data_IF_449672090116
#
_entry.id   IF_449672090116
#
_cell.length_a   1.000
_cell.length_b   1.000
_cell.length_c   1.000
_cell.angle_alpha   90.00
_cell.angle_beta   90.00
_cell.angle_gamma   90.00
#
_symmetry.space_group_name_H-M   'P 1'
#
loop_
_entity.id
_entity.type
_entity.pdbx_description
1 polymer ?
#
# COMPACT_ATOMS: atom_id res chain seq x y z
N UNK A 1 55.51 -5.40 -26.98
CA UNK A 1 54.40 -4.22 -28.46
C UNK A 1 53.16 -4.83 -28.24
N UNK A 2 52.10 -4.92 -27.41
CA UNK A 2 51.13 -5.22 -26.96
C UNK A 2 49.95 -4.34 -26.99
N UNK A 3 49.19 -4.77 -28.16
CA UNK A 3 48.19 -3.79 -28.47
C UNK A 3 47.16 -3.98 -27.02
N UNK A 4 46.54 -3.02 -26.35
CA UNK A 4 45.30 -3.35 -25.58
C UNK A 4 44.34 -2.93 -26.78
N UNK A 5 43.61 -3.95 -27.19
CA UNK A 5 41.85 -3.72 -27.24
C UNK A 5 41.38 -2.93 -26.38
N UNK A 6 41.19 -1.35 -26.69
CA UNK A 6 40.13 -1.32 -26.24
C UNK A 6 38.87 -2.00 -26.41
N UNK A 7 37.71 -2.79 -25.46
CA UNK A 7 36.59 -2.81 -26.20
C UNK A 7 35.69 -1.68 -25.91
N UNK A 8 35.45 -0.67 -26.81
CA UNK A 8 34.65 0.32 -26.68
C UNK A 8 33.31 -0.22 -27.29
N UNK A 9 32.64 -1.23 -26.08
CA UNK A 9 31.15 -0.82 -26.40
C UNK A 9 30.60 0.06 -26.24
N UNK A 10 29.79 0.53 -27.06
CA UNK A 10 28.87 1.82 -26.87
C UNK A 10 27.73 1.32 -26.55
N UNK A 11 27.41 1.82 -25.38
CA UNK A 11 26.09 1.71 -24.77
C UNK A 11 25.04 2.36 -25.55
N UNK A 12 24.26 1.51 -26.43
CA UNK A 12 23.19 2.43 -26.95
C UNK A 12 22.34 2.97 -25.85
N UNK A 13 22.42 4.42 -26.08
CA UNK A 13 21.29 5.22 -24.77
C UNK A 13 20.12 4.09 -25.45
N UNK A 14 19.61 3.76 -24.50
CA UNK A 14 18.36 2.83 -24.57
C UNK A 14 17.14 4.14 -24.44
N UNK A 15 16.66 4.25 -25.89
CA UNK A 15 15.17 5.34 -25.97
C UNK A 15 14.11 4.96 -25.74
N UNK A 16 13.28 5.36 -24.48
CA UNK A 16 12.57 5.40 -23.70
C UNK A 16 11.60 4.90 -25.01
N UNK A 17 10.68 3.49 -24.87
CA UNK A 17 9.53 3.39 -25.56
C UNK A 17 8.28 3.81 -24.86
N UNK A 18 7.68 5.41 -25.56
CA UNK A 18 6.90 6.07 -24.60
C UNK A 18 5.66 5.51 -24.98
N UNK A 19 5.15 4.77 -25.38
CA UNK A 19 3.79 3.51 -25.90
C UNK A 19 4.01 2.88 -24.11
N UNK A 20 5.30 1.92 -23.95
CA UNK A 20 5.24 1.39 -22.86
C UNK A 20 5.21 2.37 -21.31
N UNK A 21 5.80 3.23 -21.89
CA UNK A 21 5.76 4.34 -20.45
C UNK A 21 4.03 4.80 -20.43
N UNK A 22 3.09 5.08 -21.21
CA UNK A 22 2.15 6.06 -21.41
C UNK A 22 1.40 4.48 -20.63
N UNK A 23 1.65 3.46 -21.27
CA UNK A 23 0.49 2.05 -20.87
C UNK A 23 0.81 2.34 -19.84
N UNK A 24 2.07 1.76 -19.09
CA UNK A 24 2.42 1.39 -17.64
C UNK A 24 1.71 2.60 -16.63
N UNK A 25 2.27 4.08 -16.73
CA UNK A 25 1.19 4.94 -16.50
C UNK A 25 -0.32 4.86 -15.63
N UNK A 26 -0.99 4.57 -17.14
CA UNK A 26 -2.63 4.25 -17.00
C UNK A 26 -2.73 3.33 -16.50
N UNK A 27 -1.79 2.26 -16.28
CA UNK A 27 -2.33 1.15 -15.86
C UNK A 27 -1.99 1.05 -14.34
N UNK A 28 -1.28 2.08 -13.44
CA UNK A 28 -0.74 2.55 -12.39
C UNK A 28 -1.79 2.84 -12.25
N UNK A 29 -2.14 3.76 -12.59
CA UNK A 29 -3.47 5.32 -12.02
C UNK A 29 -4.30 4.02 -11.55
N UNK A 30 -4.63 3.29 -13.09
CA UNK A 30 -6.06 2.82 -13.00
C UNK A 30 -6.23 1.51 -11.66
N UNK A 31 -5.00 1.13 -11.37
CA UNK A 31 -5.08 0.47 -10.16
C UNK A 31 -5.04 0.84 -8.98
N UNK A 32 -4.83 1.88 -8.73
CA UNK A 32 -4.13 3.22 -7.83
C UNK A 32 -6.02 3.64 -7.45
N UNK A 33 -6.75 3.98 -8.49
CA UNK A 33 -8.19 3.68 -8.55
C UNK A 33 -9.22 2.82 -7.73
N UNK A 34 -8.63 1.59 -8.57
CA UNK A 34 -9.14 0.28 -7.94
C UNK A 34 -9.41 -0.06 -6.91
N UNK A 35 -8.11 0.20 -6.24
CA UNK A 35 -8.00 0.11 -4.69
C UNK A 35 -8.67 0.97 -3.67
N UNK A 36 -8.97 2.62 -4.12
CA UNK A 36 -9.23 3.17 -3.69
C UNK A 36 -11.04 3.35 -3.54
N UNK A 37 -11.41 2.81 -4.25
CA UNK A 37 -12.52 3.26 -4.62
C UNK A 37 -13.67 1.96 -3.65
N UNK A 38 -12.88 1.62 -3.05
CA UNK A 38 -13.46 -0.10 -2.02
C UNK A 38 -13.69 1.24 -0.96
N UNK A 39 -12.77 1.30 -0.37
CA UNK A 39 -13.08 1.89 0.85
C UNK A 39 -14.37 2.42 1.60
N UNK A 40 -14.64 3.18 1.24
CA UNK A 40 -15.78 3.94 1.60
C UNK A 40 -17.18 3.24 1.49
N UNK A 41 -17.24 1.74 0.59
CA UNK A 41 -18.39 1.23 0.37
C UNK A 41 -18.30 0.30 1.05
N UNK A 42 -17.03 -0.98 1.32
CA UNK A 42 -17.24 -2.41 2.08
C UNK A 42 -18.30 -2.34 3.12
N UNK A 43 -18.87 -1.12 4.07
CA UNK A 43 -19.14 -1.35 5.43
C UNK A 43 -20.66 -1.44 4.67
N UNK A 44 -21.48 -1.11 3.94
CA UNK A 44 -22.82 -0.89 3.24
C UNK A 44 -22.42 -2.20 2.24
N UNK A 45 -21.73 -2.68 2.26
CA UNK A 45 -22.16 -3.86 0.85
C UNK A 45 -22.06 -4.87 2.36
N UNK A 46 -21.20 -5.19 2.82
CA UNK A 46 -21.31 -6.14 4.34
C UNK A 46 -22.61 -6.22 5.24
N UNK A 47 -23.42 -5.07 4.92
CA UNK A 47 -24.16 -4.40 6.00
C UNK A 47 -25.76 -5.35 5.61
N UNK A 48 -25.86 -5.69 4.64
CA UNK A 48 -27.17 -6.82 4.53
C UNK A 48 -26.38 -8.22 4.86
N UNK A 49 -25.45 -9.04 5.37
CA UNK A 49 -25.02 -9.62 5.56
C UNK A 49 -24.76 -10.01 7.53
N UNK A 50 -24.64 -8.92 7.93
CA UNK A 50 -24.50 -8.79 9.39
C UNK A 50 -25.95 -8.71 10.38
N UNK A 51 -26.01 -9.04 11.47
CA UNK A 51 -26.68 -8.93 12.01
C UNK A 51 -26.83 -7.56 13.18
N UNK A 52 -25.52 -7.20 13.26
CA UNK A 52 -25.47 -5.95 14.20
C UNK A 52 -23.84 -5.08 13.97
N UNK A 53 -23.91 -3.87 14.41
CA UNK A 53 -22.77 -3.04 13.72
C UNK A 53 -20.92 -3.74 14.57
N UNK A 54 -21.36 -4.47 15.26
CA UNK A 54 -20.46 -5.19 15.80
C UNK A 54 -19.47 -6.66 14.91
N UNK A 55 -20.56 -7.64 14.44
CA UNK A 55 -20.10 -8.35 13.64
C UNK A 55 -19.83 -7.51 12.09
N UNK A 56 -20.61 -6.26 12.03
CA UNK A 56 -20.24 -6.11 10.56
C UNK A 56 -18.61 -5.33 11.06
N UNK A 57 -18.47 -4.67 11.60
CA UNK A 57 -16.75 -4.46 11.85
C UNK A 57 -15.75 -5.55 11.92
N UNK A 58 -16.01 -6.65 12.56
CA UNK A 58 -14.91 -7.82 12.21
C UNK A 58 -15.31 -8.45 10.86
N UNK A 59 -16.40 -8.16 10.12
CA UNK A 59 -16.45 -8.85 8.89
C UNK A 59 -15.65 -7.59 7.93
N UNK A 60 -15.48 -6.84 7.68
CA UNK A 60 -14.90 -5.69 7.51
C UNK A 60 -13.29 -5.80 7.51
N UNK A 61 -13.23 -5.72 8.72
CA UNK A 61 -11.52 -5.98 8.95
C UNK A 61 -11.09 -7.24 8.91
N UNK A 62 -11.60 -8.28 8.63
CA UNK A 62 -11.22 -9.90 8.10
C UNK A 62 -11.21 -9.71 6.97
N UNK A 63 -12.28 -8.80 6.08
CA UNK A 63 -12.24 -8.80 4.03
C UNK A 63 -10.88 -8.08 4.19
N UNK A 64 -10.36 -7.43 4.53
CA UNK A 64 -9.13 -6.17 4.38
C UNK A 64 -8.09 -7.51 4.72
N UNK A 65 -8.08 -7.80 5.82
CA UNK A 65 -7.11 -8.81 5.87
C UNK A 65 -6.59 -9.64 4.95
N UNK A 66 -7.93 -10.47 4.79
CA UNK A 66 -7.85 -11.72 4.03
C UNK A 66 -7.20 -11.23 2.25
N UNK A 67 -7.32 -10.12 1.79
CA UNK A 67 -7.14 -9.45 0.53
C UNK A 67 -5.48 -9.32 1.07
N UNK A 68 -5.08 -8.92 2.39
CA UNK A 68 -3.52 -8.83 2.05
C UNK A 68 -2.83 -9.81 2.63
N UNK A 69 -3.39 -10.68 3.03
CA UNK A 69 -2.91 -12.17 3.37
C UNK A 69 -2.58 -12.63 1.83
N UNK A 70 -3.37 -12.76 1.23
CA UNK A 70 -3.42 -13.59 -0.20
C UNK A 70 -2.05 -12.10 -1.29
N UNK A 71 -2.30 -11.01 -0.92
CA UNK A 71 -1.55 -10.10 -1.61
C UNK A 71 -0.16 -10.56 -1.03
N UNK A 72 0.57 -10.66 0.41
CA UNK A 72 1.43 -11.28 0.78
C UNK A 72 1.96 -12.58 0.26
N UNK A 73 1.32 -14.06 0.25
CA UNK A 73 1.45 -14.57 -0.54
C UNK A 73 1.92 -14.74 -1.80
N UNK A 74 1.11 -13.97 -2.63
CA UNK A 74 0.71 -14.26 -3.80
C UNK A 74 2.29 -13.39 -4.76
N UNK A 75 2.51 -12.11 -4.14
CA UNK A 75 3.25 -10.86 -4.72
C UNK A 75 4.50 -11.54 -5.06
N UNK A 76 5.39 -12.66 -3.95
CA UNK A 76 6.91 -13.19 -4.42
C UNK A 76 7.00 -14.53 -5.68
N UNK A 77 5.21 -14.66 -5.97
CA UNK A 77 4.97 -15.69 -6.87
C UNK A 77 4.61 -15.14 -7.97
N UNK A 78 3.89 -14.35 -7.84
CA UNK A 78 3.90 -13.15 -9.35
C UNK A 78 4.87 -12.52 -9.56
N UNK A 79 5.96 -12.01 -8.95
CA UNK A 79 7.86 -11.81 -9.32
C UNK A 79 8.20 -12.56 -10.19
N UNK A 80 7.89 -14.09 -9.30
CA UNK A 80 9.08 -15.19 -10.14
C UNK A 80 8.23 -16.10 -11.41
N UNK A 81 6.93 -15.51 -11.36
CA UNK A 81 5.96 -16.06 -12.43
C UNK A 81 6.59 -14.87 -13.99
N UNK A 82 6.76 -13.83 -13.83
CA UNK A 82 6.99 -12.90 -14.24
C UNK A 82 8.43 -12.75 -14.69
N UNK A 83 9.34 -13.34 -14.22
CA UNK A 83 10.76 -13.43 -14.36
C UNK A 83 10.53 -14.63 -15.49
N UNK A 84 10.11 -15.38 -15.55
CA UNK A 84 9.82 -16.91 -16.00
C UNK A 84 9.24 -16.54 -17.18
N UNK A 85 7.84 -15.83 -17.48
CA UNK A 85 6.66 -15.78 -18.45
C UNK A 85 6.84 -14.65 -19.56
N UNK A 86 7.37 -13.74 -18.75
CA UNK A 86 7.25 -12.90 -19.38
C UNK A 86 6.19 -11.20 -18.50
N UNK A 87 6.54 -10.29 -18.30
CA UNK A 87 6.00 -9.33 -17.38
C UNK A 87 4.62 -9.08 -18.11
N UNK A 88 4.55 -8.92 -19.46
CA UNK A 88 3.20 -8.89 -20.16
C UNK A 88 2.09 -9.92 -19.55
N UNK A 89 2.26 -11.24 -19.75
CA UNK A 89 1.54 -12.18 -19.69
C UNK A 89 0.93 -11.83 -18.56
N UNK A 90 2.00 -12.06 -17.42
CA UNK A 90 1.53 -12.27 -15.87
C UNK A 90 0.91 -10.95 -15.47
N UNK A 91 0.94 -9.55 -15.79
CA UNK A 91 0.21 -8.13 -15.85
C UNK A 91 -1.05 -8.33 -16.23
N UNK A 92 -1.36 -9.02 -17.84
CA UNK A 92 -2.43 -9.21 -18.30
C UNK A 92 -3.38 -10.17 -17.30
N UNK A 93 -2.94 -11.56 -16.52
CA UNK A 93 -4.04 -12.34 -16.15
C UNK A 93 -4.38 -11.63 -14.42
N UNK A 94 -3.06 -10.77 -13.87
CA UNK A 94 -3.36 -9.89 -12.82
C UNK A 94 -4.77 -9.14 -12.98
N UNK A 95 -4.56 -8.51 -14.26
CA UNK A 95 -5.27 -7.72 -14.37
C UNK A 95 -7.61 -7.83 -14.28
N UNK A 96 -7.04 -9.28 -15.37
CA UNK A 96 -8.36 -9.77 -15.77
C UNK A 96 -8.68 -10.42 -14.50
N UNK A 97 -7.60 -11.43 -13.57
CA UNK A 97 -8.02 -11.78 -12.12
C UNK A 97 -8.55 -11.10 -11.34
N UNK A 98 -8.27 -9.31 -11.06
CA UNK A 98 -8.37 -8.45 -10.29
C UNK A 98 -10.11 -7.64 -10.73
N UNK A 99 -10.60 -7.70 -12.04
CA UNK A 99 -11.65 -7.72 -12.96
C UNK A 99 -12.59 -8.67 -12.11
N UNK A 100 -12.24 -9.31 -11.80
CA UNK A 100 -13.31 -10.94 -11.72
C UNK A 100 -13.47 -10.63 -10.30
N UNK A 101 -12.46 -10.41 -10.01
CA UNK A 101 -12.54 -10.54 -8.48
C UNK A 101 -13.55 -9.23 -7.90
N UNK A 102 -13.60 -7.57 -8.29
CA UNK A 102 -14.31 -6.81 -7.99
C UNK A 102 -15.95 -7.37 -8.88
N UNK A 103 -15.94 -7.88 -10.04
CA UNK A 103 -17.01 -8.08 -10.20
C UNK A 103 -18.24 -9.53 -9.01
N UNK A 104 -17.38 -9.94 -8.69
CA UNK A 104 -17.94 -11.19 -7.26
C UNK A 104 -17.57 -10.29 -6.58
N UNK A 105 -16.96 -9.74 -6.19
CA UNK A 105 -17.10 -8.63 -4.76
C UNK A 105 -18.61 -7.90 -4.91
N UNK A 106 -19.20 -7.59 -6.24
CA UNK A 106 -20.22 -6.53 -6.79
C UNK A 106 -21.37 -7.05 -6.55
N UNK A 107 -21.40 -8.49 -7.56
CA UNK A 107 -22.73 -9.34 -6.97
C UNK A 107 -23.33 -9.16 -5.51
N UNK A 108 -22.36 -9.61 -4.58
CA UNK A 108 -22.87 -10.17 -3.55
C UNK A 108 -23.63 -11.25 -3.78
N UNK A 109 -25.08 -11.56 -3.16
CA UNK A 109 -25.48 -12.43 -2.31
C UNK A 109 -25.30 -13.26 -1.07
N UNK A 110 -24.16 -13.24 -0.63
CA UNK A 110 -23.71 -14.05 -0.05
C UNK A 110 -22.22 -13.58 0.64
N UNK A 111 -22.21 -13.61 2.22
CA UNK A 111 -20.65 -13.47 2.51
C UNK A 111 -19.80 -13.92 1.92
N UNK A 112 -19.62 -15.17 2.08
CA UNK A 112 -18.51 -16.12 1.13
C UNK A 112 -18.16 -16.18 -0.07
N UNK A 113 -18.98 -14.96 -0.85
CA UNK A 113 -19.05 -14.27 -2.10
C UNK A 113 -18.02 -13.00 -2.22
N UNK A 114 -17.89 -12.27 -1.01
CA UNK A 114 -17.59 -11.08 -0.98
C UNK A 114 -15.74 -11.53 -0.34
N UNK A 115 -15.59 -12.33 0.58
CA UNK A 115 -14.64 -13.16 0.38
C UNK A 115 -13.62 -13.80 -0.64
N UNK A 116 -14.72 -14.75 -1.43
CA UNK A 116 -14.31 -15.06 -3.25
C UNK A 116 -13.37 -14.41 -3.62
N UNK A 117 -14.23 -13.04 -3.69
CA UNK A 117 -13.65 -11.83 -4.53
C UNK A 117 -12.61 -10.90 -4.30
N UNK A 118 -12.45 -10.81 -3.10
CA UNK A 118 -11.71 -10.74 -1.73
C UNK A 118 -10.29 -11.49 -2.08
N UNK A 119 -10.21 -12.35 -2.14
CA UNK A 119 -9.32 -13.73 -2.15
C UNK A 119 -8.80 -13.34 -3.48
N UNK A 120 -10.09 -13.58 -4.84
CA UNK A 120 -9.39 -13.60 -6.55
C UNK A 120 -8.46 -12.27 -6.27
N UNK A 121 -9.40 -11.06 -5.74
CA UNK A 121 -8.30 -10.07 -6.14
C UNK A 121 -7.09 -9.93 -5.56
N UNK A 122 -7.21 -10.34 -3.66
CA UNK A 122 -5.61 -10.50 -3.07
C UNK A 122 -5.01 -11.37 -3.99
N UNK A 123 -4.98 -12.40 -4.89
CA UNK A 123 -4.27 -13.40 -5.26
C UNK A 123 -3.46 -12.31 -6.70
N UNK A 124 -4.49 -11.85 -7.36
CA UNK A 124 -3.95 -11.16 -8.70
C UNK A 124 -3.47 -9.59 -8.04
N UNK A 125 -3.84 -9.14 -6.71
CA UNK A 125 -3.07 -7.69 -6.64
C UNK A 125 -2.01 -7.72 -6.12
N UNK A 126 -1.23 -8.85 -6.13
CA UNK A 126 0.59 -8.92 -5.79
C UNK A 126 1.25 -8.79 -7.09
N UNK A 127 0.98 -7.68 -8.13
CA UNK A 127 1.23 -7.31 -9.07
C UNK A 127 2.29 -6.06 -9.37
N UNK A 128 1.84 -5.47 -8.01
CA UNK A 128 3.33 -4.04 -7.85
C UNK A 128 4.63 -4.40 -8.09
N UNK A 129 4.99 -5.28 -7.35
CA UNK A 129 6.25 -5.70 -7.81
C UNK A 129 6.35 -6.12 -9.34
N UNK A 130 5.50 -6.69 -9.91
CA UNK A 130 6.08 -6.77 -11.71
C UNK A 130 5.65 -5.80 -12.54
N UNK A 131 4.64 -4.70 -11.47
CA UNK A 131 5.00 -3.48 -12.53
C UNK A 131 6.36 -3.11 -11.89
N UNK A 132 6.90 -2.47 -11.05
CA UNK A 132 8.03 -2.06 -10.75
C UNK A 132 8.97 -2.83 -11.78
N UNK A 133 8.63 -4.16 -11.63
CA UNK A 133 10.14 -5.01 -13.02
C UNK A 133 9.80 -4.64 -14.27
N UNK A 134 8.59 -4.20 -14.91
CA UNK A 134 8.34 -3.30 -15.86
C UNK A 134 9.19 -2.42 -16.20
N UNK A 135 8.70 -1.44 -15.26
CA UNK A 135 9.31 -0.06 -15.31
C UNK A 135 10.75 -0.35 -15.31
N UNK A 136 11.53 -1.11 -14.46
CA UNK A 136 13.21 -1.27 -14.54
C UNK A 136 13.21 -1.97 -15.78
N UNK A 137 12.66 -2.29 -16.62
CA UNK A 137 13.10 -3.25 -17.81
C UNK A 137 13.25 -2.13 -18.71
N UNK A 138 12.32 -1.16 -19.14
CA UNK A 138 12.07 -0.16 -20.04
C UNK A 138 12.31 1.21 -19.46
N UNK A 139 13.39 1.48 -18.67
CA UNK A 139 13.70 2.40 -18.21
C UNK A 139 15.36 2.56 -18.29
N UNK A 140 16.13 3.04 -18.87
CA UNK A 140 17.44 3.54 -18.58
C UNK A 140 17.99 3.33 -17.28
N UNK A 141 19.22 2.74 -16.57
CA UNK A 141 19.64 2.40 -15.44
C UNK A 141 19.81 3.56 -14.33
N UNK A 142 19.88 4.71 -15.01
CA UNK A 142 20.34 5.69 -14.30
C UNK A 142 19.41 6.88 -14.21
N UNK A 143 18.20 6.34 -15.13
CA UNK A 143 16.86 7.30 -14.83
C UNK A 143 15.72 6.79 -14.69
N UNK A 144 16.18 5.39 -13.96
CA UNK A 144 14.68 4.63 -12.79
C UNK A 144 14.38 5.21 -11.85
N UNK A 145 15.21 6.14 -11.04
CA UNK A 145 14.63 6.47 -9.70
C UNK A 145 13.87 7.95 -10.29
N UNK A 146 14.00 8.17 -11.48
CA UNK A 146 12.57 9.37 -11.71
C UNK A 146 11.37 8.63 -12.15
N UNK A 147 11.48 7.60 -13.26
CA UNK A 147 10.51 7.03 -13.37
C UNK A 147 10.06 6.05 -12.11
N UNK A 148 10.44 5.72 -11.43
CA UNK A 148 10.08 4.92 -10.21
C UNK A 148 9.29 5.85 -9.32
N UNK A 149 9.60 7.37 -9.36
CA UNK A 149 8.94 8.73 -8.86
C UNK A 149 7.50 8.81 -9.22
N UNK A 150 7.74 8.91 -10.99
CA UNK A 150 6.30 8.68 -11.42
C UNK A 150 5.29 7.67 -11.27
N UNK A 151 5.80 6.50 -11.06
CA UNK A 151 4.77 5.17 -11.22
C UNK A 151 4.49 5.52 -9.49
N UNK A 152 4.82 5.74 -8.23
CA UNK A 152 4.21 6.27 -7.26
C UNK A 152 3.38 7.37 -7.11
N UNK A 153 3.93 8.47 -7.88
CA UNK A 153 3.13 9.66 -8.07
C UNK A 153 1.75 9.37 -8.67
N UNK A 154 1.83 8.89 -9.61
CA UNK A 154 0.48 8.31 -10.60
C UNK A 154 -0.55 7.39 -9.93
N UNK A 155 0.29 6.55 -8.72
CA UNK A 155 -0.50 5.01 -8.14
C UNK A 155 -1.10 6.27 -7.29
N UNK A 156 0.04 7.21 -6.35
CA UNK A 156 -0.69 7.86 -5.27
C UNK A 156 -1.79 9.05 -5.45
N UNK A 157 -1.77 9.39 -6.92
CA UNK A 157 -2.96 10.36 -7.59
C UNK A 157 -4.34 9.38 -7.55
N UNK A 158 -4.19 8.11 -8.56
CA UNK A 158 -5.12 6.97 -8.61
C UNK A 158 -5.78 6.89 -7.09
N UNK A 159 -5.29 6.30 -5.89
CA UNK A 159 -5.28 6.19 -4.47
C UNK A 159 -6.47 7.13 -3.82
N UNK A 160 -5.67 9.19 -4.52
CA UNK A 160 -6.47 9.78 -3.85
C UNK A 160 -7.82 9.75 -4.28
N UNK A 161 -8.33 9.78 -5.78
CA UNK A 161 -8.93 9.59 -6.85
C UNK A 161 -10.16 9.03 -6.19
N UNK A 162 -9.75 7.97 -6.25
CA UNK A 162 -10.71 6.46 -5.85
C UNK A 162 -11.75 6.72 -4.70
N UNK A 163 -11.37 6.86 -3.51
CA UNK A 163 -12.18 6.86 -2.46
C UNK A 163 -13.65 7.94 -2.64
N UNK A 164 -13.15 9.14 -3.31
CA UNK A 164 -14.27 10.33 -3.94
C UNK A 164 -15.44 9.73 -5.23
N UNK A 165 -14.35 8.52 -5.79
CA UNK A 165 -15.45 8.26 -7.10
C UNK A 165 -16.47 6.99 -6.33
N UNK A 166 -15.71 6.06 -5.29
CA UNK A 166 -16.43 5.44 -4.67
C UNK A 166 -17.79 5.54 -3.70
N UNK A 167 -17.21 6.64 -3.07
CA UNK A 167 -18.43 7.30 -2.57
C UNK A 167 -19.13 7.89 -2.82
N UNK A 168 -19.34 8.74 -4.42
CA UNK A 168 -20.13 9.54 -5.34
C UNK A 168 -20.89 8.08 -5.81
N UNK A 169 -20.26 7.32 -6.41
CA UNK A 169 -20.76 5.86 -7.41
C UNK A 169 -22.17 5.46 -6.22
N UNK A 170 -21.31 5.25 -4.93
CA UNK A 170 -22.52 4.51 -4.24
C UNK A 170 -23.85 5.12 -4.13
N UNK A 171 -24.36 6.33 -4.93
CA UNK A 171 -25.14 6.74 -4.67
C UNK A 171 -26.31 6.08 -5.30
N UNK A 172 -25.99 5.08 -6.57
CA UNK A 172 -26.34 4.48 -7.65
C UNK A 172 -26.83 3.29 -7.15
N UNK A 173 -26.20 2.65 -6.03
CA UNK A 173 -26.28 1.15 -5.61
C UNK A 173 -24.95 1.37 -4.79
N UNK A 174 -24.80 0.27 -3.91
CA UNK A 174 -23.06 -0.12 -3.25
C UNK A 174 -22.27 -1.19 -3.81
N UNK A 175 -22.87 -1.79 -4.49
CA UNK A 175 -22.59 -2.84 -6.02
C UNK A 175 -21.66 -1.66 -7.39
N UNK A 176 -22.62 -0.36 -7.32
CA UNK A 176 -21.91 0.27 -8.79
C UNK A 176 -20.47 0.68 -8.58
N UNK A 177 -19.48 0.76 -7.89
CA UNK A 177 -18.46 1.31 -7.37
C UNK A 177 -17.40 -0.13 -7.87
N UNK A 178 -17.69 -1.27 -7.26
CA UNK A 178 -17.48 -2.57 -7.92
C UNK A 178 -17.33 -3.05 -8.94
N UNK A 179 -18.64 -2.44 -9.58
CA UNK A 179 -18.98 -2.92 -11.20
C UNK A 179 -18.37 -1.83 -12.24
N UNK A 180 -17.65 -0.54 -11.80
CA UNK A 180 -17.26 0.19 -12.54
C UNK A 180 -15.26 0.13 -12.54
N UNK A 181 -15.27 -0.38 -11.18
CA UNK A 181 -13.88 -0.94 -10.94
C UNK A 181 -13.67 -2.10 -11.72
N UNK A 182 -14.51 -3.23 -11.64
CA UNK A 182 -14.54 -4.44 -12.72
C UNK A 182 -14.14 -4.15 -14.30
N UNK A 183 -15.36 -2.72 -14.63
CA UNK A 183 -15.21 -2.72 -16.07
C UNK A 183 -13.97 -1.62 -16.44
N UNK A 184 -13.02 -0.86 -15.67
CA UNK A 184 -12.04 -0.09 -15.91
C UNK A 184 -10.85 -0.73 -15.93
N UNK A 185 -11.39 -1.54 -15.11
CA UNK A 185 -10.25 -2.88 -14.92
C UNK A 185 -9.95 -3.71 -15.70
N UNK A 186 -10.75 -4.47 -16.35
CA UNK A 186 -10.86 -4.93 -17.57
C UNK A 186 -10.86 -4.69 -19.01
N UNK A 187 -11.27 -2.98 -19.25
CA UNK A 187 -10.97 -2.08 -20.50
C UNK A 187 -9.34 -2.02 -20.48
N UNK A 188 -8.33 -1.65 -19.33
CA UNK A 188 -6.70 -1.69 -18.91
C UNK A 188 -6.72 -2.78 -19.32
N UNK A 189 -7.05 -4.02 -19.04
CA UNK A 189 -6.64 -5.51 -19.84
C UNK A 189 -6.71 -5.85 -20.87
N UNK A 190 -8.17 -5.09 -21.41
CA UNK A 190 -8.02 -5.30 -22.74
C UNK A 190 -6.66 -4.04 -23.49
N UNK A 191 -6.66 -2.77 -23.08
CA UNK A 191 -5.69 -2.10 -23.93
C UNK A 191 -4.68 -2.80 -23.15
N UNK A 192 -4.05 -3.52 -22.33
CA UNK A 192 -2.65 -4.09 -22.14
C UNK A 192 -2.68 -5.16 -23.43
N UNK A 193 -3.65 -5.68 -23.72
CA UNK A 193 -3.38 -6.76 -24.18
C UNK A 193 -3.18 -6.21 -26.12
N UNK A 194 -3.93 -5.13 -26.49
CA UNK A 194 -3.24 -4.98 -27.68
C UNK A 194 -2.49 -3.95 -27.64
N UNK A 195 -1.49 -3.37 -26.80
CA UNK A 195 -0.92 -1.99 -26.69
C UNK A 195 0.40 -2.17 -26.01
N UNK A 196 0.20 -2.87 -24.88
CA UNK A 196 1.48 -3.30 -23.98
C UNK A 196 2.82 -3.85 -24.63
N UNK A 197 3.76 -3.87 -24.42
CA UNK A 197 5.12 -4.62 -25.55
C UNK A 197 5.69 -5.25 -24.01
N UNK A 198 5.84 -6.52 -24.55
CA UNK A 198 7.10 -7.42 -23.89
C UNK A 198 8.14 -6.65 -23.23
N UNK A 199 8.30 -6.05 -22.03
CA UNK A 199 9.75 -6.02 -21.61
C UNK A 199 11.03 -7.10 -21.15
N UNK A 200 10.46 -8.09 -20.65
CA UNK A 200 11.18 -8.99 -20.74
C UNK A 200 11.58 -10.28 -21.54
N UNK A 201 12.60 -9.61 -22.18
CA UNK A 201 13.16 -10.60 -23.32
C UNK A 201 13.49 -12.23 -22.97
N UNK A 202 13.29 -12.65 -23.96
CA UNK A 202 12.90 -13.92 -23.59
C UNK A 202 14.49 -15.08 -23.27
N UNK A 203 15.72 -13.81 -23.86
CA UNK A 203 17.25 -14.64 -23.48
C UNK A 203 17.49 -14.22 -21.78
N UNK A 204 16.54 -13.17 -21.05
CA UNK A 204 16.82 -12.78 -19.83
C UNK A 204 15.80 -14.30 -18.80
N UNK A 205 14.93 -14.03 -19.34
CA UNK A 205 13.97 -15.30 -18.80
C UNK A 205 14.66 -16.62 -17.69
N UNK A 206 14.15 -16.27 -16.37
CA UNK A 206 14.73 -17.73 -15.58
C UNK A 206 13.93 -19.09 -15.89
N UNK A 207 15.15 -19.97 -15.92
CA UNK A 207 15.12 -21.09 -16.42
C UNK A 207 13.57 -21.95 -15.42
N UNK A 208 14.46 -22.09 -14.13
CA UNK A 208 13.43 -22.61 -13.21
C UNK A 208 13.47 -21.60 -11.78
N UNK A 209 12.13 -21.93 -11.04
CA UNK A 209 11.52 -21.33 -10.11
C UNK A 209 11.84 -22.16 -8.85
N UNK A 210 12.82 -21.23 -8.01
CA UNK A 210 12.75 -21.79 -6.88
C UNK A 210 11.84 -21.54 -5.89
N UNK A 211 11.68 -22.71 -4.76
CA UNK A 211 10.97 -22.46 -3.89
C UNK A 211 11.47 -21.13 -2.65
N UNK A 212 12.28 -21.01 -2.45
CA UNK A 212 13.04 -19.93 -1.99
C UNK A 212 12.33 -18.42 -2.50
N UNK A 213 12.21 -18.24 -3.74
CA UNK A 213 11.87 -17.09 -4.49
C UNK A 213 10.02 -16.79 -4.22
N UNK A 214 9.55 -18.35 -3.86
CA UNK A 214 8.28 -18.33 -3.44
C UNK A 214 7.65 -17.77 -2.38
N UNK A 215 8.88 -17.93 -1.22
CA UNK A 215 8.67 -17.91 0.50
C UNK A 215 8.70 -16.57 0.90
N UNK A 216 7.82 -15.67 1.27
CA UNK A 216 7.72 -14.08 1.57
C UNK A 216 8.36 -14.53 2.86
N UNK A 217 8.64 -15.32 3.92
CA UNK A 217 9.27 -15.10 5.07
C UNK A 217 10.80 -15.66 4.97
N UNK A 218 11.50 -16.28 3.77
CA UNK A 218 12.83 -16.24 3.34
C UNK A 218 13.36 -14.43 3.36
N UNK A 219 12.71 -13.41 2.76
CA UNK A 219 12.83 -12.13 2.66
C UNK A 219 13.10 -11.57 4.27
N UNK A 220 11.92 -11.77 4.88
CA UNK A 220 11.30 -10.99 6.54
C UNK A 220 12.71 -11.36 7.55
N UNK A 221 12.89 -12.88 7.26
CA UNK A 221 14.59 -13.79 8.61
C UNK A 221 15.50 -13.00 8.00
N UNK A 222 15.93 -12.79 6.69
CA UNK A 222 17.09 -11.95 6.09
C UNK A 222 17.39 -10.75 6.19
N UNK A 223 16.30 -10.04 6.35
CA UNK A 223 16.60 -8.64 7.53
C UNK A 223 16.77 -8.78 8.94
N UNK A 224 15.86 -9.49 10.02
CA UNK A 224 15.47 -9.05 10.99
C UNK A 224 17.03 -10.02 11.31
N UNK A 225 17.64 -10.77 10.51
CA UNK A 225 19.17 -11.23 11.21
C UNK A 225 20.07 -9.55 11.40
N UNK A 226 19.42 -9.30 10.44
CA UNK A 226 20.66 -7.44 10.68
C UNK A 226 20.52 -6.91 11.61
N UNK A 227 21.39 -7.17 12.65
CA UNK A 227 21.68 -6.42 13.46
C UNK A 227 21.73 -4.73 13.64
N UNK A 228 22.05 -3.93 12.96
CA UNK A 228 21.61 -2.78 12.90
C UNK A 228 20.07 -2.24 12.05
N UNK A 229 19.88 -2.92 11.63
CA UNK A 229 18.60 -2.65 11.11
C UNK A 229 17.37 -2.79 12.08
N UNK A 230 17.48 -4.06 12.98
CA UNK A 230 16.29 -4.62 13.72
C UNK A 230 15.79 -3.67 14.57
N UNK A 231 16.59 -2.36 15.20
CA UNK A 231 15.68 -1.46 15.99
C UNK A 231 14.48 -0.64 15.00
N UNK A 232 15.46 -0.39 13.55
CA UNK A 232 14.52 0.86 12.75
C UNK A 232 12.79 -0.36 12.35
N UNK A 233 13.14 -1.50 11.91
CA UNK A 233 12.42 -2.52 11.51
C UNK A 233 11.62 -2.33 12.58
N UNK A 234 11.76 -2.93 13.90
CA UNK A 234 10.34 -3.19 15.01
C UNK A 234 9.69 -1.65 15.23
N UNK A 235 10.51 -0.75 15.53
CA UNK A 235 9.64 0.91 15.17
C UNK A 235 8.55 0.88 14.43
N UNK A 236 9.05 0.72 12.72
CA UNK A 236 8.29 0.76 11.86
C UNK A 236 7.15 0.16 12.05
N UNK A 237 7.49 -1.43 12.01
CA UNK A 237 6.52 -2.47 12.66
C UNK A 237 5.28 -2.62 13.66
N UNK A 238 5.73 -1.68 15.01
CA UNK A 238 5.12 -1.19 15.56
C UNK A 238 4.17 0.48 15.47
N UNK A 239 4.85 1.15 14.62
CA UNK A 239 4.10 2.28 13.91
C UNK A 239 2.98 1.94 12.85
N UNK A 240 2.98 0.09 12.04
CA UNK A 240 1.97 0.46 10.89
C UNK A 240 1.15 -0.95 11.33
N UNK A 241 1.21 -1.48 12.25
CA UNK A 241 0.54 -2.18 12.97
C UNK A 241 -0.75 -1.40 13.59
N UNK A 242 -1.29 -0.24 14.06
CA UNK A 242 -2.18 0.78 14.61
C UNK A 242 -2.50 1.51 13.22
N UNK A 243 -1.96 1.90 12.20
CA UNK A 243 -2.11 2.32 11.52
C UNK A 243 -2.54 1.43 10.02
N UNK A 244 -2.54 -0.15 10.04
CA UNK A 244 -3.36 -0.92 9.25
C UNK A 244 -4.63 -1.32 10.15
N UNK A 245 -4.47 -0.97 11.63
CA UNK A 245 -6.01 -0.98 12.15
C UNK A 245 -6.82 -0.01 11.63
N UNK A 246 -6.43 1.26 11.86
CA UNK A 246 -6.83 2.77 11.76
C UNK A 246 -7.63 2.54 9.66
N UNK A 247 -6.61 1.82 9.01
CA UNK A 247 -7.24 1.90 7.65
C UNK A 247 -8.62 0.56 7.69
N UNK A 248 -8.18 -0.64 8.98
CA UNK A 248 -9.29 -1.51 8.15
C UNK A 248 -10.46 -0.66 9.13
N UNK A 249 -10.73 -0.15 9.70
CA UNK A 249 -12.04 0.47 11.10
C UNK A 249 -12.66 1.95 10.50
N UNK A 250 -11.93 2.93 9.93
CA UNK A 250 -11.94 4.22 9.75
C UNK A 250 -13.64 4.35 8.93
N UNK A 251 -13.57 3.56 7.86
CA UNK A 251 -15.22 3.96 7.49
C UNK A 251 -15.97 2.92 7.82
N UNK A 252 -15.88 2.31 9.14
CA UNK A 252 -17.01 1.54 9.80
C UNK A 252 -16.50 2.49 11.19
N UNK A 253 -15.59 3.42 11.53
CA UNK A 253 -15.93 3.73 12.70
C UNK A 253 -16.81 5.08 12.28
N UNK A 254 -16.76 6.06 11.30
CA UNK A 254 -17.02 7.02 10.91
C UNK A 254 -18.89 7.00 10.81
N UNK A 255 -19.30 5.69 9.80
CA UNK A 255 -20.51 5.22 10.09
C UNK A 255 -20.85 5.24 11.33
N UNK A 256 -20.26 4.61 12.50
CA UNK A 256 -20.64 3.92 13.27
C UNK A 256 -20.89 5.23 14.87
N UNK A 257 -19.99 5.97 14.62
CA UNK A 257 -19.91 7.12 15.78
C UNK A 257 -20.62 8.96 14.77
N UNK A 258 -20.48 8.86 13.66
CA UNK A 258 -20.57 10.10 12.82
C UNK A 258 -21.96 9.72 12.30
N UNK A 259 -22.57 8.79 11.96
CA UNK A 259 -23.62 8.62 11.07
C UNK A 259 -23.08 8.68 9.32
N UNK A 260 -21.34 8.56 8.70
CA UNK A 260 -21.05 9.17 7.88
C UNK A 260 -21.44 8.82 6.30
N UNK A 261 -21.53 8.90 5.57
CA UNK A 261 -22.42 8.01 4.01
C UNK A 261 -20.83 7.72 3.34
N UNK A 262 -20.93 7.00 2.56
CA UNK A 262 -20.15 6.97 1.55
C UNK A 262 -19.08 7.92 0.59
N UNK A 263 -20.49 9.19 0.50
CA UNK A 263 -19.70 9.84 -0.12
C UNK A 263 -18.77 10.57 0.68
N UNK A 264 -19.29 10.90 2.03
CA UNK A 264 -18.52 12.32 2.60
C UNK A 264 -17.28 11.08 3.13
N UNK A 265 -16.94 9.89 3.42
CA UNK A 265 -16.32 8.96 3.45
C UNK A 265 -15.26 9.53 2.71
N UNK A 266 -15.44 9.18 1.53
CA UNK A 266 -14.73 9.23 0.21
C UNK A 266 -14.16 10.60 -0.24
N UNK A 267 -15.09 11.70 0.27
CA UNK A 267 -14.46 12.99 0.05
C UNK A 267 -13.17 13.48 0.95
N UNK A 268 -13.64 12.99 2.30
CA UNK A 268 -12.13 12.84 3.46
C UNK A 268 -11.27 12.40 3.11
N UNK A 269 -11.25 11.32 2.59
CA UNK A 269 -10.08 10.27 2.12
C UNK A 269 -9.71 11.11 0.93
N UNK A 270 -10.06 11.58 0.24
CA UNK A 270 -9.60 12.72 -0.88
C UNK A 270 -8.41 13.87 -0.66
N UNK A 271 -9.46 14.34 0.43
CA UNK A 271 -9.08 15.44 0.89
C UNK A 271 -7.35 14.82 1.78
N UNK A 272 -7.58 14.58 2.64
CA UNK A 272 -6.10 13.80 3.01
C UNK A 272 -5.17 13.08 2.44
N UNK A 273 -5.62 12.48 0.81
CA UNK A 273 -4.68 12.39 0.20
C UNK A 273 -3.94 13.54 -0.24
N UNK A 274 -4.63 14.18 -0.60
CA UNK A 274 -3.72 15.65 -1.37
C UNK A 274 -2.79 16.17 -0.57
N UNK A 275 -3.26 16.20 0.92
CA UNK A 275 -2.69 16.71 2.02
C UNK A 275 -1.31 15.55 2.08
N UNK A 276 -1.59 14.71 1.85
CA UNK A 276 -0.15 13.49 1.84
C UNK A 276 0.52 14.22 0.80
N UNK A 277 0.26 14.58 -0.54
CA UNK A 277 0.76 14.91 -1.60
C UNK A 277 1.44 15.64 -1.73
N UNK A 278 0.84 17.11 -1.05
CA UNK A 278 1.58 18.70 -0.50
C UNK A 278 2.54 18.28 0.44
N UNK A 279 2.00 17.62 1.65
CA UNK A 279 3.20 17.60 2.64
C UNK A 279 4.62 16.40 1.95
N UNK A 280 4.51 15.48 1.13
CA UNK A 280 6.07 15.19 0.58
C UNK A 280 6.80 16.40 -0.32
N UNK A 281 5.85 16.70 -1.30
CA UNK A 281 6.15 17.54 -1.87
C UNK A 281 6.89 18.74 -1.56
N UNK A 282 5.89 19.73 -0.53
CA UNK A 282 6.33 21.04 0.04
C UNK A 282 6.97 20.83 1.11
N UNK A 283 6.21 19.70 2.13
CA UNK A 283 6.92 20.04 3.44
C UNK A 283 8.21 19.31 3.96
N UNK A 284 8.74 18.19 3.23
CA UNK A 284 9.23 16.89 3.75
C UNK A 284 10.71 17.43 2.77
N UNK A 285 11.20 18.27 1.66
CA UNK A 285 12.07 18.86 1.07
C UNK A 285 12.75 20.04 1.92
N UNK A 286 11.83 20.81 2.49
CA UNK A 286 12.16 21.52 4.04
C UNK A 286 12.28 21.01 4.88
N UNK A 287 11.97 19.99 5.53
CA UNK A 287 12.45 19.23 6.80
C UNK A 287 14.07 18.84 6.43
N UNK A 288 14.05 17.70 5.36
CA UNK A 288 15.66 17.02 5.13
C UNK A 288 16.58 18.43 5.12
N UNK A 289 16.56 19.61 4.49
CA UNK A 289 17.36 20.42 4.84
C UNK A 289 18.04 20.76 6.10
N UNK A 290 16.95 20.57 7.56
CA UNK A 290 16.99 20.92 8.53
C UNK A 290 17.19 19.51 9.74
N UNK A 291 16.46 18.76 9.16
CA UNK A 291 16.36 17.45 9.95
C UNK A 291 17.11 16.15 9.27
N UNK A 292 17.45 15.13 10.30
CA UNK A 292 17.89 14.05 9.89
C UNK A 292 16.78 13.20 9.55
N UNK A 293 16.48 11.89 8.49
CA UNK A 293 15.84 11.18 8.18
C UNK A 293 15.12 10.88 9.79
N UNK A 294 16.01 10.41 11.00
CA UNK A 294 15.72 9.64 12.42
C UNK A 294 14.91 10.74 12.89
N UNK A 295 15.12 11.93 12.49
CA UNK A 295 14.77 13.35 13.41
C UNK A 295 13.25 13.31 12.86
N UNK A 296 12.62 13.13 11.60
CA UNK A 296 12.22 13.59 10.81
C UNK A 296 10.93 12.00 10.83
N UNK A 297 11.45 10.86 11.01
CA UNK A 297 10.60 9.85 11.79
C UNK A 297 10.00 10.38 12.85
N UNK A 298 11.14 10.58 13.98
CA UNK A 298 10.52 10.98 15.24
C UNK A 298 9.40 11.97 15.19
N UNK A 299 9.54 13.13 14.74
CA UNK A 299 8.36 13.82 14.16
C UNK A 299 7.15 13.35 13.56
N UNK A 300 6.82 12.16 12.94
CA UNK A 300 6.06 11.77 12.48
C UNK A 300 5.09 10.82 13.05
N UNK A 301 6.28 10.17 14.15
CA UNK A 301 5.49 9.07 15.35
C UNK A 301 4.94 10.30 16.46
N UNK A 302 5.38 11.15 16.09
CA UNK A 302 4.97 12.18 17.82
C UNK A 302 3.82 13.02 17.29
N UNK A 303 3.34 13.34 15.84
CA UNK A 303 2.21 13.48 15.16
C UNK A 303 1.29 12.49 15.49
N UNK A 304 1.44 11.16 14.69
CA UNK A 304 0.37 10.45 15.25
C UNK A 304 -0.22 10.17 16.58
N UNK A 305 0.79 9.96 17.14
CA UNK A 305 0.78 9.88 18.76
C UNK A 305 -0.81 11.14 19.39
N UNK A 306 -0.42 12.00 19.04
CA UNK A 306 -1.20 13.30 18.73
C UNK A 306 -2.50 13.04 18.32
N UNK A 307 -2.24 12.79 16.38
CA UNK A 307 -3.45 12.25 16.08
C UNK A 307 -4.50 10.93 16.57
N UNK A 308 -3.58 10.09 16.92
CA UNK A 308 -4.69 8.91 17.63
C UNK A 308 -5.26 9.49 19.21
N UNK A 309 -4.26 10.47 19.77
CA UNK A 309 -5.48 11.18 21.18
C UNK A 309 -6.77 11.88 19.96
N UNK A 310 -6.39 13.00 19.26
CA UNK A 310 -7.82 13.43 19.14
C UNK A 310 -8.43 12.15 18.57
N UNK A 311 -8.07 11.38 17.84
CA UNK A 311 -9.07 9.91 16.85
C UNK A 311 -9.97 9.38 18.32
N UNK A 312 -9.54 9.55 18.87
CA UNK A 312 -9.95 8.85 20.48
C UNK A 312 -10.61 9.67 21.31
N UNK A 313 -10.30 10.89 21.82
CA UNK A 313 -11.48 12.34 22.57
C UNK A 313 -12.47 12.26 21.45
N UNK A 314 -12.51 12.16 19.96
CA UNK A 314 -13.56 12.28 19.06
C UNK A 314 -14.36 10.93 18.55
N UNK A 315 -13.50 9.87 19.28
CA UNK A 315 -14.34 8.81 19.71
C UNK A 315 -15.30 8.74 21.32
N UNK A 316 -15.11 9.09 22.07
CA UNK A 316 -15.44 9.34 23.37
C UNK A 316 -16.75 10.67 23.52
N UNK A 317 -16.64 11.44 22.67
CA UNK A 317 -17.51 13.04 21.99
C UNK A 317 -18.22 12.89 22.07
N UNK A 318 -18.16 11.97 20.28
CA UNK A 318 -18.71 12.12 19.51
C UNK A 318 -19.07 13.38 18.56
N UNK A 319 -17.94 14.19 18.32
CA UNK A 319 -17.22 15.33 17.63
C UNK A 319 -16.44 14.79 16.23
N UNK A 320 -17.16 14.96 14.85
CA UNK A 320 -16.46 14.96 14.06
C UNK A 320 -15.18 15.67 13.46
N UNK A 321 -15.55 17.12 14.42
CA UNK A 321 -14.23 18.47 14.20
C UNK A 321 -13.23 17.85 14.71
N UNK A 322 -13.38 17.17 15.53
CA UNK A 322 -11.91 16.83 16.63
C UNK A 322 -11.19 15.45 15.58
N UNK A 323 -11.96 14.61 14.95
CA UNK A 323 -11.82 13.95 14.43
C UNK A 323 -11.15 14.31 12.76
N UNK A 324 -11.61 14.92 12.42
CA UNK A 324 -10.93 15.53 11.46
C UNK A 324 -9.83 16.50 11.52
N UNK A 325 -9.41 16.52 12.68
CA UNK A 325 -8.24 17.42 12.83
C UNK A 325 -7.47 16.12 12.87
N UNK A 326 -7.96 15.27 14.18
CA UNK A 326 -6.62 14.24 14.35
C UNK A 326 -6.26 13.77 12.74
N UNK A 327 -7.31 13.56 11.65
CA UNK A 327 -7.16 12.62 10.59
C UNK A 327 -6.27 13.74 9.95
N UNK A 328 -5.94 14.54 9.95
CA UNK A 328 -4.92 16.12 8.91
C UNK A 328 -3.81 15.55 9.69
N UNK A 329 -3.83 15.34 11.38
CA UNK A 329 -2.23 15.63 11.89
C UNK A 329 -1.71 14.04 11.85
N UNK A 330 -2.55 12.87 11.62
CA UNK A 330 -2.49 11.63 10.77
C UNK A 330 -1.62 11.68 9.61
N UNK A 331 -2.24 11.88 8.95
CA UNK A 331 -1.83 12.28 7.19
C UNK A 331 -0.44 12.79 7.47
N UNK A 332 -0.26 14.05 7.78
CA UNK A 332 1.33 14.67 8.13
C UNK A 332 2.28 13.80 8.39
N UNK A 333 1.95 12.53 10.01
CA UNK A 333 2.58 12.44 10.33
C UNK A 333 2.95 10.92 9.74
N UNK A 334 1.97 10.54 8.79
CA UNK A 334 2.26 9.15 7.55
C UNK A 334 2.79 9.63 6.48
N UNK A 335 2.85 11.03 6.02
CA UNK A 335 3.62 11.46 4.62
C UNK A 335 4.82 11.45 4.76
N UNK A 336 5.83 11.84 6.04
CA UNK A 336 7.02 12.15 6.56
C UNK A 336 7.54 10.98 6.94
N UNK A 337 6.88 10.18 7.83
CA UNK A 337 7.46 8.79 8.27
C UNK A 337 8.03 7.77 6.93
N UNK A 338 7.06 7.50 6.03
CA UNK A 338 7.78 6.57 5.00
C UNK A 338 8.81 7.07 4.71
N UNK A 339 8.83 8.11 3.97
CA UNK A 339 10.46 8.38 3.49
C UNK A 339 11.07 8.36 4.02
N UNK A 340 11.38 9.04 5.36
CA UNK A 340 12.42 9.08 6.04
C UNK A 340 12.59 7.28 7.01
N UNK A 341 11.41 6.67 6.90
CA UNK A 341 11.91 5.40 7.33
C UNK A 341 13.13 4.85 5.93
N UNK A 342 12.53 4.49 4.80
CA UNK A 342 12.99 4.29 3.54
C UNK A 342 14.46 5.10 3.16
N UNK A 343 15.02 6.10 3.87
CA UNK A 343 16.01 6.89 3.67
C UNK A 343 17.17 6.12 4.89
N UNK A 344 16.50 6.26 6.03
CA UNK A 344 17.05 5.37 7.03
C UNK A 344 17.77 4.04 6.90
N UNK A 345 16.92 3.14 6.25
CA UNK A 345 16.70 1.80 5.88
C UNK A 345 17.84 1.57 4.84
N UNK A 346 17.57 2.52 3.61
CA UNK A 346 18.95 2.29 2.62
C UNK A 346 20.17 3.07 3.00
N UNK A 347 19.98 4.02 3.88
CA UNK A 347 21.77 4.40 4.31
C UNK A 347 22.24 3.14 5.24
N UNK A 348 21.60 2.50 5.62
CA UNK A 348 21.99 0.97 6.66
C UNK A 348 23.00 -0.15 6.53
N UNK A 349 22.44 0.30 4.75
CA UNK A 349 23.17 -0.95 3.62
C UNK A 349 23.67 -0.74 2.74
N UNK A 350 24.91 -1.82 1.92
CA UNK A 350 25.47 -1.23 0.93
C UNK A 350 24.23 -1.34 -0.17
N UNK A 351 25.21 -1.00 -1.45
CA UNK A 351 23.90 -0.80 -2.79
C UNK A 351 24.28 -2.21 -2.91
N UNK A 352 24.61 -3.25 -2.42
CA UNK A 352 24.50 -4.64 -2.91
C UNK A 352 23.29 -5.58 -2.07
N UNK A 353 22.77 -5.18 -1.20
CA UNK A 353 22.10 -5.30 -0.32
C UNK A 353 20.71 -4.71 -0.37
N UNK A 354 20.68 -3.39 -1.20
CA UNK A 354 19.26 -2.67 -1.30
C UNK A 354 18.32 -3.50 -1.48
N UNK A 355 18.51 -4.04 -2.34
CA UNK A 355 17.03 -4.43 -2.66
C UNK A 355 16.45 -5.90 -1.79
N UNK A 356 17.48 -6.48 -1.34
CA UNK A 356 16.95 -7.10 -0.17
C UNK A 356 15.97 -6.79 1.02
N UNK A 357 17.03 -5.34 1.48
CA UNK A 357 16.27 -5.12 2.42
C UNK A 357 15.44 -4.14 2.16
N UNK A 358 14.76 -3.43 1.07
CA UNK A 358 13.53 -2.90 0.45
C UNK A 358 12.62 -3.80 0.92
N UNK A 359 12.58 -4.88 -0.19
CA UNK A 359 11.81 -6.62 -0.43
C UNK A 359 11.87 -6.94 0.89
N UNK A 360 12.16 -7.27 2.22
CA UNK A 360 12.41 -7.27 3.63
C UNK A 360 11.21 -6.06 4.35
N UNK A 361 11.40 -5.12 4.16
CA UNK A 361 10.45 -3.78 4.98
C UNK A 361 9.65 -4.26 4.37
N UNK A 362 8.74 -4.06 2.68
CA UNK A 362 7.68 -4.60 2.43
C UNK A 362 7.00 -5.83 2.82
N UNK A 363 8.12 -6.75 3.03
CA UNK A 363 7.40 -8.16 3.76
C UNK A 363 6.60 -7.68 5.37
N UNK A 364 7.25 -6.75 6.22
CA UNK A 364 6.99 -6.69 7.78
C UNK A 364 5.66 -5.44 7.83
N UNK A 365 5.91 -4.45 6.42
CA UNK A 365 4.50 -3.16 6.05
C UNK A 365 3.56 -4.50 5.62
N UNK A 366 3.46 -5.50 5.07
CA UNK A 366 2.19 -6.10 4.73
C UNK A 366 2.19 -7.21 5.69
N UNK A 367 3.26 -7.97 6.72
CA UNK A 367 2.20 -8.33 8.32
C UNK A 367 1.49 -7.53 8.77
N UNK A 368 2.03 -6.07 8.96
CA UNK A 368 1.23 -5.36 9.37
C UNK A 368 -0.06 -5.06 9.07
N UNK A 369 -0.47 -4.80 7.74
CA UNK A 369 -1.61 -4.43 7.00
C UNK A 369 -2.78 -6.18 7.33
N UNK A 370 -2.15 -7.23 7.80
CA UNK A 370 -2.67 -8.30 7.89
C UNK A 370 -3.29 -8.27 8.90
N UNK A 371 -2.17 -7.87 10.28
CA UNK A 371 -2.23 -8.53 11.68
C UNK A 371 -2.79 -6.98 12.18
N UNK A 372 -3.16 -5.85 12.01
CA UNK A 372 -3.43 -4.80 12.40
C UNK A 372 -5.07 -4.35 11.99
N UNK A 373 -5.91 -5.00 10.78
CA UNK A 373 -7.65 -5.36 10.94
C UNK A 373 -7.76 -5.80 12.17
N UNK A 374 -6.98 -7.02 11.69
CA UNK A 374 -7.91 -8.02 12.89
C UNK A 374 -7.85 -7.95 14.52
N UNK A 375 -6.64 -6.86 14.76
CA UNK A 375 -6.48 -7.00 16.08
C UNK A 375 -7.21 -5.71 16.52
N UNK A 376 -7.31 -4.39 15.71
CA UNK A 376 -8.44 -3.42 15.49
C UNK A 376 -9.84 -3.80 15.48
N UNK A 377 -9.99 -4.72 14.88
CA UNK A 377 -11.33 -5.00 14.90
C UNK A 377 -11.51 -5.55 16.00
N UNK A 378 -11.47 -6.46 16.26
CA UNK A 378 -11.75 -7.30 17.73
C UNK A 378 -11.66 -6.42 18.80
N UNK A 379 -10.59 -5.17 19.07
CA UNK A 379 -10.29 -4.34 20.06
C UNK A 379 -11.25 -3.34 20.23
N UNK A 380 -11.85 -2.91 18.73
CA UNK A 380 -12.84 -1.61 18.83
C UNK A 380 -14.35 -2.72 19.18
N UNK A 381 -14.58 -3.94 18.76
CA UNK A 381 -15.88 -4.46 19.44
C UNK A 381 -15.95 -5.03 20.98
N UNK A 382 -15.08 -5.25 21.20
CA UNK A 382 -14.60 -5.80 22.85
C UNK A 382 -14.61 -4.58 23.53
N UNK A 383 -13.72 -3.78 23.11
CA UNK A 383 -13.30 -2.35 24.49
C UNK A 383 -13.88 -1.11 23.93
N UNK A 384 -14.51 -0.79 23.09
CA UNK A 384 -15.46 0.12 22.29
C UNK A 384 -14.49 1.12 21.01
N UNK A 385 -15.37 1.82 20.67
CA UNK A 385 -15.06 2.62 19.73
C UNK A 385 -13.62 3.51 19.43
N UNK A 386 -13.07 4.08 20.72
CA UNK A 386 -11.84 5.00 21.12
C UNK A 386 -10.56 3.55 21.21
N UNK A 387 -10.66 2.24 21.77
CA UNK A 387 -9.54 1.56 21.91
C UNK A 387 -8.74 0.87 21.00
N UNK A 388 -8.67 1.14 19.46
CA UNK A 388 -7.71 1.20 18.71
C UNK A 388 -6.93 2.55 18.54
N UNK A 389 -7.48 3.41 19.00
CA UNK A 389 -6.80 4.55 18.49
C UNK A 389 -5.82 4.42 19.78
N UNK A 390 -6.54 4.08 21.24
CA UNK A 390 -5.43 4.42 22.74
C UNK A 390 -3.95 2.86 22.41
N UNK A 391 -4.83 1.81 21.18
CA UNK A 391 -3.96 1.38 21.18
C UNK A 391 -2.79 1.52 20.22
N UNK A 392 -3.11 3.00 19.64
CA UNK A 392 -2.37 3.50 18.19
C UNK A 392 -1.18 4.65 19.09
N UNK A 393 -1.73 5.35 19.80
CA UNK A 393 -0.75 5.77 21.16
C UNK A 393 0.17 5.12 21.82
N UNK A 394 -0.32 3.78 22.57
CA UNK A 394 0.84 2.76 23.05
C UNK A 394 1.98 2.56 21.94
N UNK A 395 1.08 2.04 20.76
CA UNK A 395 2.20 1.02 19.99
C UNK A 395 3.11 2.05 19.43
N UNK A 396 2.63 3.24 19.12
CA UNK A 396 3.41 4.63 17.98
C UNK A 396 4.43 5.20 19.19
N UNK A 397 3.95 5.43 20.79
CA UNK A 397 4.66 5.79 22.21
C UNK A 397 5.94 4.46 22.18
N UNK A 398 5.97 3.14 22.11
CA UNK A 398 6.86 2.35 22.12
C UNK A 398 7.59 2.33 21.18
N UNK A 399 7.27 2.23 19.65
CA UNK A 399 7.65 2.58 18.53
C UNK A 399 8.84 4.38 18.48
N UNK A 400 8.26 5.04 18.90
CA UNK A 400 9.60 6.26 19.37
C UNK A 400 10.09 5.92 20.13
N UNK A 401 10.11 5.22 21.32
CA UNK A 401 10.95 5.07 22.21
C UNK A 401 12.26 4.14 21.82
N UNK A 402 11.63 2.78 21.29
CA UNK A 402 12.98 1.93 20.29
C UNK A 402 13.83 2.89 19.37
N UNK A 403 13.14 3.32 18.47
CA UNK A 403 13.52 4.21 17.31
C UNK A 403 14.78 5.09 18.30
N UNK A 404 14.49 5.87 19.21
CA UNK A 404 15.30 7.25 19.81
C UNK A 404 16.40 6.08 20.26
N UNK A 405 16.44 5.19 21.23
CA UNK A 405 17.20 4.69 21.69
C UNK A 405 18.11 3.67 20.69
N UNK A 406 17.97 3.66 19.29
CA UNK A 406 18.47 3.03 18.53
C UNK A 406 19.33 4.26 17.89
N UNK A 407 19.37 5.43 18.14
CA UNK A 407 19.59 6.46 17.42
C UNK A 407 20.76 7.42 18.05
N UNK A 408 20.14 6.92 19.75
CA UNK A 408 21.53 7.92 20.62
C UNK A 408 22.25 7.16 21.00
N UNK A 409 22.25 5.68 20.91
CA UNK A 409 23.14 4.44 21.49
C UNK A 409 23.92 4.65 20.36
N UNK A 410 24.37 4.94 19.10
CA UNK A 410 24.93 4.13 18.21
C UNK A 410 25.55 5.61 18.08
N UNK A 411 25.44 6.92 18.89
CA UNK A 411 26.57 8.30 18.93
C UNK A 411 27.42 7.87 19.69
#
# INVERSE_FOLDING_TARGET
MFKLRTHNKQKKEQTIDKKALIFGLISVFLCGIGFGIIAPVVPFLVQPYTRNLREQAIVVTLLISVYAFCVFFAAPGLGALSDRYGRRPVLLVCLLGSAMGYLIFGIGGALWILFAGRIIEGITGGDISTIFAYFADITPSNQRTKYFGWVSAVAGAGTVIGPTLGGLLAKFGYSVPMYVGAGVTLLNAVYGFFFMPESHHKNNRIKRITFVRLNPFTQLASILSMKNLKRILISAFLLWIPAGSLQGIISQFVIDVFSWTPALIGLIFSIIGIQDILSQAFIMPKLLKKLSDAQIAMLGMVSEIIAYGFIAVSALLSLYPVFIIGMFIFGFGDSIFGPSFNGMVSKSVDSSEQGRVQGGSQSIQALARIIGPIIGGLIYVSLGHAAPAFMGVLLVGAALVVLYNGVCVNK
#
